data_IF_426983006269
#
_entry.id   IF_426983006269
#
_cell.length_a   1.000
_cell.length_b   1.000
_cell.length_c   1.000
_cell.angle_alpha   90.00
_cell.angle_beta   90.00
_cell.angle_gamma   90.00
#
_symmetry.space_group_name_H-M   'P 1'
#
loop_
_entity.id
_entity.type
_entity.pdbx_description
1 polymer ?
#
# COMPACT_ATOMS: atom_id res chain seq x y z
N UNK A 1 15.77 18.73 -36.80
CA UNK A 1 15.45 18.64 -38.19
C UNK A 1 15.43 19.63 -39.23
N UNK A 2 16.51 19.45 -40.34
CA UNK A 2 16.57 20.79 -41.42
C UNK A 2 15.40 20.68 -42.17
N UNK A 3 14.42 22.01 -41.95
CA UNK A 3 13.56 22.02 -42.75
C UNK A 3 14.17 21.94 -44.51
N UNK A 4 13.80 21.42 -44.43
CA UNK A 4 13.78 20.41 -46.34
C UNK A 4 13.09 22.13 -47.13
N UNK A 5 14.41 23.05 -47.70
CA UNK A 5 13.19 24.50 -47.81
C UNK A 5 12.27 24.14 -48.88
N UNK A 6 10.77 24.53 -48.60
CA UNK A 6 9.81 24.09 -49.53
C UNK A 6 9.93 25.60 -51.00
N UNK A 7 10.33 25.10 -51.35
CA UNK A 7 10.79 25.86 -53.20
C UNK A 7 9.66 26.26 -53.17
N UNK A 8 9.49 27.84 -52.85
CA UNK A 8 7.95 28.66 -53.06
C UNK A 8 6.92 28.47 -54.49
N UNK A 9 6.18 28.03 -54.49
CA UNK A 9 5.65 27.84 -55.69
C UNK A 9 5.32 29.06 -56.92
N UNK A 10 5.87 29.25 -57.65
CA UNK A 10 6.52 30.20 -58.33
C UNK A 10 5.03 30.35 -59.61
N UNK A 11 3.96 31.14 -59.57
CA UNK A 11 3.00 31.08 -60.55
C UNK A 11 3.42 31.88 -61.94
N UNK A 12 4.45 32.40 -61.85
CA UNK A 12 4.89 32.97 -63.39
C UNK A 12 5.29 31.88 -64.02
N UNK A 13 6.26 30.95 -63.44
CA UNK A 13 7.16 30.14 -64.06
C UNK A 13 6.09 28.65 -64.57
N UNK A 14 5.06 28.63 -63.39
CA UNK A 14 4.06 27.74 -63.97
C UNK A 14 3.48 28.03 -64.95
N UNK A 15 2.46 29.39 -65.13
CA UNK A 15 1.92 29.90 -66.36
C UNK A 15 2.74 29.91 -67.62
N UNK A 16 3.95 29.98 -67.70
CA UNK A 16 4.50 29.85 -68.39
C UNK A 16 4.96 29.12 -69.56
N UNK A 17 5.04 27.98 -68.36
CA UNK A 17 5.07 26.37 -68.91
C UNK A 17 3.68 26.04 -69.48
N UNK A 18 2.74 26.41 -69.01
CA UNK A 18 1.07 26.27 -69.52
C UNK A 18 0.99 26.99 -71.04
N UNK A 19 1.92 28.18 -71.00
CA UNK A 19 2.01 29.03 -72.29
C UNK A 19 2.77 28.07 -73.77
N UNK A 20 3.60 27.62 -72.96
CA UNK A 20 4.72 26.78 -74.32
C UNK A 20 3.83 25.33 -73.99
N UNK A 21 2.71 25.09 -73.42
CA UNK A 21 1.56 24.13 -73.92
C UNK A 21 0.87 24.04 -74.38
N UNK A 22 0.66 25.68 -75.30
CA UNK A 22 -0.46 26.13 -76.14
C UNK A 22 -1.90 26.36 -74.86
N UNK A 23 -1.55 26.32 -73.91
CA UNK A 23 -2.48 26.49 -73.30
C UNK A 23 -3.25 28.62 -73.59
N UNK A 24 -3.96 28.82 -73.55
CA UNK A 24 -4.07 30.34 -73.71
C UNK A 24 -3.44 31.30 -72.22
N UNK A 25 -3.58 32.51 -73.06
CA UNK A 25 -2.60 33.05 -71.53
C UNK A 25 -3.60 33.35 -70.46
N UNK A 26 -4.76 33.56 -70.82
CA UNK A 26 -5.99 33.59 -69.72
C UNK A 26 -6.02 32.39 -69.01
N UNK A 27 -6.47 31.19 -69.60
CA UNK A 27 -5.99 30.12 -69.07
C UNK A 27 -4.83 29.75 -68.02
N UNK A 28 -4.00 29.94 -68.54
CA UNK A 28 -2.42 29.53 -67.96
C UNK A 28 -2.50 30.38 -66.14
N UNK A 29 -2.98 31.53 -66.45
CA UNK A 29 -2.81 32.13 -65.41
C UNK A 29 -3.86 32.63 -64.12
N UNK A 30 -5.23 31.67 -64.86
CA UNK A 30 -6.51 31.45 -63.83
C UNK A 30 -5.96 29.71 -63.82
N UNK A 31 -5.20 29.10 -63.81
CA UNK A 31 -5.01 27.55 -63.61
C UNK A 31 -3.87 27.44 -62.33
N UNK A 32 -2.54 29.11 -62.69
CA UNK A 32 -1.68 28.81 -62.09
C UNK A 32 -2.16 29.65 -60.64
N UNK A 33 -2.74 30.35 -60.83
CA UNK A 33 -3.03 31.21 -59.79
C UNK A 33 -4.29 30.23 -59.21
N UNK A 34 -5.29 29.74 -59.56
CA UNK A 34 -5.89 28.08 -58.50
C UNK A 34 -4.53 27.20 -57.50
N UNK A 35 -3.53 27.11 -58.66
CA UNK A 35 -2.30 25.97 -57.70
C UNK A 35 -2.19 26.95 -56.55
N UNK A 36 -1.64 27.84 -56.42
CA UNK A 36 -1.26 29.19 -55.81
C UNK A 36 -1.97 29.35 -54.76
N UNK A 37 -2.90 29.46 -54.73
CA UNK A 37 -4.03 29.12 -53.72
C UNK A 37 -4.47 28.23 -52.83
N UNK A 38 -4.22 27.03 -53.69
CA UNK A 38 -4.39 25.53 -53.17
C UNK A 38 -2.72 25.20 -52.14
N UNK A 39 -1.76 25.58 -52.78
CA UNK A 39 -0.90 25.44 -52.02
C UNK A 39 -0.58 26.54 -50.66
N UNK A 40 -1.23 27.83 -50.60
CA UNK A 40 -1.48 28.84 -49.31
C UNK A 40 -2.07 27.77 -48.30
N UNK A 41 -3.68 27.25 -48.93
CA UNK A 41 -4.53 26.69 -48.00
C UNK A 41 -3.87 25.90 -47.30
N UNK A 42 -3.23 24.84 -48.04
CA UNK A 42 -2.34 23.49 -47.89
C UNK A 42 -0.94 23.96 -46.69
N UNK A 43 -0.88 25.08 -46.82
CA UNK A 43 0.84 25.34 -45.99
C UNK A 43 -0.12 26.16 -44.44
N UNK A 44 -1.02 26.67 -44.91
CA UNK A 44 -2.35 26.49 -43.47
C UNK A 44 -2.48 25.12 -42.98
N UNK A 45 -2.84 24.62 -43.45
CA UNK A 45 -3.24 23.42 -42.89
C UNK A 45 -2.09 22.70 -42.28
N UNK A 46 -0.57 22.88 -43.18
CA UNK A 46 0.21 22.29 -42.71
C UNK A 46 0.95 22.77 -41.22
N UNK A 47 1.39 24.12 -40.82
CA UNK A 47 1.04 24.85 -39.54
C UNK A 47 0.26 24.75 -38.80
N UNK A 48 -1.19 24.06 -39.03
CA UNK A 48 -1.76 24.08 -37.94
C UNK A 48 -1.81 22.44 -37.31
N UNK A 49 -1.31 21.78 -38.75
CA UNK A 49 -0.93 20.20 -37.92
C UNK A 49 -0.05 20.19 -37.40
N UNK A 50 1.31 21.06 -37.86
CA UNK A 50 2.60 21.17 -36.79
C UNK A 50 2.37 21.53 -35.42
N UNK A 51 1.57 22.34 -35.74
CA UNK A 51 1.18 22.94 -33.78
C UNK A 51 0.50 22.48 -32.78
N UNK A 52 -0.77 21.11 -33.74
CA UNK A 52 -1.46 20.52 -33.40
C UNK A 52 -0.07 19.35 -33.08
N UNK A 53 0.47 18.76 -33.42
CA UNK A 53 1.56 17.81 -33.12
C UNK A 53 2.70 18.43 -31.78
N UNK A 54 3.02 19.31 -31.44
CA UNK A 54 3.71 20.30 -30.62
C UNK A 54 2.69 19.92 -29.34
N UNK A 55 1.37 20.68 -29.38
CA UNK A 55 0.55 20.35 -28.24
C UNK A 55 0.24 18.58 -27.91
N UNK A 56 0.34 17.81 -28.92
CA UNK A 56 0.11 16.45 -28.61
C UNK A 56 1.68 16.11 -28.37
N UNK A 57 2.48 16.76 -28.56
CA UNK A 57 3.87 16.43 -27.56
C UNK A 57 4.19 16.62 -26.28
N UNK A 58 3.37 18.25 -26.00
CA UNK A 58 3.57 18.48 -24.71
C UNK A 58 2.90 17.72 -24.02
N UNK A 59 1.71 17.19 -24.45
CA UNK A 59 0.39 16.51 -23.53
C UNK A 59 1.01 15.29 -23.24
N UNK A 60 1.89 14.67 -24.24
CA UNK A 60 2.28 12.87 -24.08
C UNK A 60 3.75 13.31 -22.97
N UNK A 61 4.33 14.11 -22.98
CA UNK A 61 5.51 14.50 -21.83
C UNK A 61 5.19 14.75 -20.48
N UNK A 62 3.67 15.11 -20.30
CA UNK A 62 2.92 15.61 -19.12
C UNK A 62 2.24 14.32 -18.73
N UNK A 63 1.77 13.57 -19.85
CA UNK A 63 1.10 12.61 -19.21
C UNK A 63 2.66 11.35 -18.94
N UNK A 64 3.90 11.19 -19.14
CA UNK A 64 4.50 10.76 -18.67
C UNK A 64 4.89 10.60 -17.51
N UNK A 65 4.73 11.68 -17.26
CA UNK A 65 5.86 12.48 -16.20
C UNK A 65 4.45 12.26 -14.89
N UNK A 66 3.32 12.22 -15.26
CA UNK A 66 2.05 12.01 -14.20
C UNK A 66 1.83 10.48 -14.02
N UNK A 67 2.33 9.60 -15.11
CA UNK A 67 2.58 8.31 -15.10
C UNK A 67 3.35 7.55 -13.95
N UNK A 68 2.45 6.62 -13.11
CA UNK A 68 3.17 5.95 -11.69
C UNK A 68 4.44 5.10 -13.13
N UNK A 69 5.78 5.16 -12.90
CA UNK A 69 6.78 4.07 -13.70
C UNK A 69 6.72 2.72 -13.14
N UNK A 70 7.46 1.82 -13.93
CA UNK A 70 7.39 0.69 -13.55
C UNK A 70 8.19 0.69 -12.07
N UNK A 71 9.59 1.16 -11.87
CA UNK A 71 10.08 1.86 -11.32
C UNK A 71 9.53 2.36 -9.55
N UNK A 72 8.60 2.90 -9.53
CA UNK A 72 7.59 3.50 -8.73
C UNK A 72 6.38 2.23 -8.07
N UNK A 73 6.21 1.41 -8.83
CA UNK A 73 5.55 -0.23 -8.80
C UNK A 73 6.71 -0.86 -7.99
N UNK A 74 7.64 -1.32 -8.67
CA UNK A 74 8.36 -1.58 -7.67
C UNK A 74 9.10 -1.83 -6.34
N UNK A 75 9.06 -0.38 -6.22
CA UNK A 75 9.49 0.30 -5.21
C UNK A 75 8.39 0.07 -4.00
N UNK A 76 7.29 0.19 -4.56
CA UNK A 76 6.08 0.36 -3.37
C UNK A 76 5.45 -1.01 -3.16
N UNK A 77 6.16 -2.18 -4.26
CA UNK A 77 5.90 -3.73 -3.75
C UNK A 77 6.73 -4.44 -2.78
N UNK A 78 8.14 -3.59 -2.59
CA UNK A 78 9.36 -3.68 -2.06
C UNK A 78 8.71 -3.19 -0.94
N UNK A 79 8.04 -2.24 -0.49
CA UNK A 79 8.00 -1.50 0.52
C UNK A 79 6.66 -1.96 1.21
N UNK A 80 5.47 -2.66 0.75
CA UNK A 80 4.62 -3.69 1.02
C UNK A 80 5.32 -4.82 1.46
N UNK A 81 6.10 -5.60 0.80
CA UNK A 81 6.86 -7.03 1.31
C UNK A 81 7.08 -6.70 2.41
N UNK A 82 8.19 -5.39 2.23
CA UNK A 82 8.74 -5.10 4.37
C UNK A 82 7.76 -5.00 5.09
N UNK A 83 6.64 -4.08 5.03
CA UNK A 83 5.69 -4.16 6.10
C UNK A 83 5.06 -5.58 6.41
N UNK A 84 4.75 -6.28 5.24
CA UNK A 84 4.13 -7.95 5.79
C UNK A 84 4.74 -8.76 6.68
N UNK A 85 6.51 -8.19 6.47
CA UNK A 85 7.08 -8.75 7.14
C UNK A 85 7.27 -8.62 8.51
N UNK A 86 7.34 -7.23 8.98
CA UNK A 86 7.13 -6.57 9.92
C UNK A 86 6.12 -6.90 10.86
N UNK A 87 4.99 -6.88 9.76
CA UNK A 87 3.53 -6.64 11.21
C UNK A 87 3.67 -8.69 11.60
N UNK A 88 4.16 -9.51 10.44
CA UNK A 88 4.22 -10.63 11.06
C UNK A 88 5.14 -10.80 11.91
N UNK A 89 6.29 -10.74 11.98
CA UNK A 89 7.34 -10.51 12.88
C UNK A 89 6.27 -10.00 14.53
N UNK A 90 6.20 -8.92 14.26
CA UNK A 90 5.32 -8.17 15.20
C UNK A 90 3.86 -9.35 15.85
N UNK A 91 3.38 -9.99 14.93
CA UNK A 91 2.05 -10.97 15.54
C UNK A 91 2.66 -12.04 16.53
N UNK A 92 3.96 -12.63 15.65
CA UNK A 92 4.54 -13.78 16.11
C UNK A 92 5.26 -13.58 17.63
N UNK A 93 5.62 -12.47 17.61
CA UNK A 93 6.33 -12.22 18.93
C UNK A 93 4.98 -11.77 19.92
N UNK A 94 4.28 -11.03 19.71
CA UNK A 94 3.12 -10.45 20.08
C UNK A 94 1.94 -12.31 20.89
N UNK A 95 2.09 -12.97 20.03
CA UNK A 95 1.05 -14.43 20.40
C UNK A 95 2.20 -15.17 21.28
N UNK A 96 4.04 -15.11 21.07
CA UNK A 96 4.67 -16.08 22.24
C UNK A 96 4.57 -15.58 22.85
N UNK A 97 4.71 -13.78 23.16
CA UNK A 97 4.64 -13.19 24.54
C UNK A 97 3.35 -13.45 25.25
N UNK A 98 2.37 -13.48 24.46
CA UNK A 98 0.81 -13.94 25.64
C UNK A 98 0.98 -15.16 26.07
N UNK A 99 1.33 -16.14 25.20
CA UNK A 99 1.46 -17.93 25.27
C UNK A 99 2.49 -17.79 27.07
N UNK A 100 3.35 -17.38 26.90
CA UNK A 100 4.19 -17.24 27.78
C UNK A 100 3.65 -16.56 29.07
N UNK A 101 3.06 -15.56 29.16
CA UNK A 101 2.51 -14.85 30.01
C UNK A 101 1.05 -15.46 30.52
N UNK A 102 0.62 -16.12 29.41
CA UNK A 102 -0.89 -17.00 30.56
C UNK A 102 -0.11 -18.16 30.88
N UNK A 103 0.99 -19.03 30.54
CA UNK A 103 1.12 -19.80 31.39
C UNK A 103 2.02 -19.60 32.53
N UNK A 104 2.40 -18.59 32.81
CA UNK A 104 3.34 -18.17 33.95
C UNK A 104 1.93 -17.50 34.97
N UNK A 105 1.10 -16.84 34.48
CA UNK A 105 -0.17 -16.77 35.31
C UNK A 105 -0.78 -18.11 35.86
N UNK A 106 -0.88 -19.64 34.82
CA UNK A 106 -1.71 -20.74 35.42
C UNK A 106 -0.90 -20.95 36.36
N UNK A 107 0.36 -21.02 36.30
CA UNK A 107 1.68 -21.63 37.20
C UNK A 107 1.39 -20.84 38.22
N UNK A 108 1.36 -19.40 38.65
CA UNK A 108 1.50 -18.73 39.77
C UNK A 108 -0.18 -18.84 40.60
N UNK A 109 -1.43 -18.69 39.69
CA UNK A 109 -2.27 -19.39 40.28
C UNK A 109 -2.40 -20.52 40.95
N UNK A 110 -1.92 -21.42 39.98
CA UNK A 110 -1.92 -23.04 40.78
C UNK A 110 -0.73 -23.03 42.38
N UNK A 111 0.06 -22.33 42.15
CA UNK A 111 0.91 -22.38 43.16
C UNK A 111 0.28 -21.90 44.50
N UNK A 112 -0.52 -20.56 44.11
CA UNK A 112 -1.43 -20.15 45.51
C UNK A 112 -2.64 -21.12 45.59
N UNK A 113 -2.89 -21.25 44.93
CA UNK A 113 -3.97 -22.67 45.50
C UNK A 113 -3.17 -23.45 46.42
N UNK A 114 -2.46 -24.18 45.85
CA UNK A 114 -1.49 -25.10 46.50
C UNK A 114 -1.24 -24.58 48.22
N UNK A 115 -0.70 -23.52 48.07
CA UNK A 115 -0.58 -23.36 49.48
C UNK A 115 -1.62 -22.03 50.03
N UNK A 116 -2.28 -21.91 49.64
CA UNK A 116 -3.86 -21.80 50.14
C UNK A 116 -4.68 -22.96 50.90
N UNK A 117 -4.80 -24.41 50.21
CA UNK A 117 -4.92 -25.56 50.52
C UNK A 117 -4.03 -26.01 51.61
N UNK A 118 -2.41 -26.41 51.01
CA UNK A 118 -1.92 -26.54 52.52
C UNK A 118 -2.15 -25.84 53.81
N UNK A 119 -2.32 -24.53 53.49
CA UNK A 119 -2.76 -23.29 55.38
C UNK A 119 -3.87 -24.12 55.54
N UNK A 120 -4.70 -24.13 55.13
CA UNK A 120 -5.92 -24.84 55.15
C UNK A 120 -5.90 -26.09 56.38
N UNK A 121 -5.54 -26.87 55.49
CA UNK A 121 -5.01 -28.54 56.31
C UNK A 121 -4.69 -28.13 57.15
N UNK A 122 -3.48 -27.30 57.30
CA UNK A 122 -2.73 -27.08 58.80
C UNK A 122 -3.77 -26.83 60.10
N UNK A 123 -4.52 -25.55 59.55
CA UNK A 123 -5.50 -24.65 60.29
C UNK A 123 -6.61 -25.93 60.87
N UNK A 124 -6.75 -26.41 60.12
CA UNK A 124 -7.99 -28.06 60.76
C UNK A 124 -7.16 -28.67 61.37
N UNK A 125 -5.78 -29.08 60.86
CA UNK A 125 -5.34 -30.36 61.60
C UNK A 125 -5.23 -29.75 62.88
N UNK A 126 -4.47 -28.68 63.35
CA UNK A 126 -4.95 -28.01 64.69
C UNK A 126 -5.26 -28.08 65.48
N UNK A 127 -6.63 -27.22 64.95
CA UNK A 127 -7.93 -27.16 65.42
C UNK A 127 -8.69 -28.42 66.13
N UNK A 128 -8.50 -29.35 64.92
CA UNK A 128 -8.61 -31.01 65.67
C UNK A 128 -8.08 -31.19 66.41
N UNK A 129 -6.17 -31.17 66.81
CA UNK A 129 -5.78 -31.48 68.02
C UNK A 129 -6.41 -30.55 69.40
N UNK A 130 -6.90 -29.27 69.20
CA UNK A 130 -7.07 -28.68 70.12
C UNK A 130 -8.02 -29.19 70.77
N UNK A 131 -9.07 -29.60 69.81
CA UNK A 131 -10.09 -30.41 70.01
C UNK A 131 -10.46 -31.55 70.91
N UNK A 132 -9.22 -32.36 70.37
CA UNK A 132 -9.30 -33.50 70.69
C UNK A 132 -8.66 -33.32 72.02
N UNK A 133 -7.47 -32.82 72.29
CA UNK A 133 -6.38 -32.59 73.83
C UNK A 133 -7.56 -32.08 74.79
N UNK A 134 -9.04 -30.88 74.83
CA UNK A 134 -9.64 -30.76 75.35
C UNK A 134 -10.44 -31.96 75.67
N UNK A 135 -11.16 -32.42 75.26
CA UNK A 135 -11.80 -33.48 75.36
C UNK A 135 -11.07 -34.34 76.01
N UNK A 136 -10.10 -34.80 75.83
CA UNK A 136 -9.43 -35.64 76.54
C UNK A 136 -9.07 -35.34 78.11
N UNK A 137 -8.74 -33.64 78.49
CA UNK A 137 -8.40 -33.69 79.67
C UNK A 137 -9.99 -32.97 80.35
N UNK A 138 -11.41 -33.37 80.11
CA UNK A 138 -12.30 -33.17 80.64
C UNK A 138 -12.65 -34.77 80.92
N UNK A 139 -12.58 -35.46 80.09
CA UNK A 139 -12.37 -37.38 80.45
C UNK A 139 -11.77 -38.00 81.49
N UNK A 140 -10.33 -37.19 81.68
CA UNK A 140 -9.23 -37.80 82.28
C UNK A 140 -10.22 -36.96 83.57
N UNK A 141 -10.33 -35.76 84.13
CA UNK A 141 -10.83 -35.31 85.16
C UNK A 141 -11.92 -35.86 85.50
N UNK A 142 -12.89 -35.94 84.95
CA UNK A 142 -14.19 -37.06 85.14
C UNK A 142 -13.90 -38.50 85.96
N UNK A 143 -13.20 -39.26 84.42
CA UNK A 143 -12.69 -40.24 85.21
C UNK A 143 -12.38 -40.32 87.21
N UNK A 144 -11.18 -39.50 86.97
CA UNK A 144 -10.80 -39.20 88.19
C UNK A 144 -11.66 -38.71 89.49
N UNK A 145 -12.37 -37.99 89.18
CA UNK A 145 -13.52 -37.85 90.12
C UNK A 145 -14.37 -39.04 90.54
N UNK A 146 -14.71 -39.76 89.68
CA UNK A 146 -15.24 -40.89 89.58
C UNK A 146 -14.71 -42.32 90.47
N UNK A 147 -13.44 -42.22 90.35
CA UNK A 147 -12.30 -43.23 91.13
C UNK A 147 -12.73 -42.81 92.78
N UNK A 148 -12.75 -41.62 93.06
CA UNK A 148 -12.67 -41.16 94.27
C UNK A 148 -13.87 -40.82 95.33
N UNK A 149 -15.16 -41.04 94.79
CA UNK A 149 -15.83 -41.45 95.34
C UNK A 149 -16.40 -43.41 95.89
#
# INVERSE_FOLDING_TARGET
MSAAAFNPFDTLQFAKKLKAAKVSEEQAEVVAQAFRESFDERDKAMAAVEAKVRDLAADAKNNAEKMATKEDVVRLEGRITNLEERLNGKLTNLETGLRKDMANLETGLRKDMEALGNKLIIRLTLAMLGVLGVVGTILGFVLRAALMK
#
